data_IF_624978999643
#
_entry.id   IF_624978999643
#
_cell.length_a   1.000
_cell.length_b   1.000
_cell.length_c   1.000
_cell.angle_alpha   90.00
_cell.angle_beta   90.00
_cell.angle_gamma   90.00
#
_symmetry.space_group_name_H-M   'P 1'
#
loop_
_entity.id
_entity.type
_entity.pdbx_description
1 polymer ?
#
# COMPACT_ATOMS: atom_id res chain seq x y z
N UNK A 1 8.11 0.00 10.05
CA UNK A 1 7.50 -1.30 8.72
C UNK A 1 8.37 -1.18 7.58
N UNK A 2 9.48 -2.21 7.14
CA UNK A 2 10.08 -2.15 5.43
C UNK A 2 8.86 -2.77 4.78
N UNK A 3 9.53 -2.43 3.33
CA UNK A 3 8.53 -3.45 2.28
C UNK A 3 8.90 -5.05 2.65
N UNK A 4 9.86 -5.35 2.98
CA UNK A 4 10.40 -6.78 2.94
C UNK A 4 9.56 -7.24 4.50
N UNK A 5 9.49 -6.58 5.28
CA UNK A 5 8.63 -7.32 6.47
C UNK A 5 7.18 -7.55 6.40
N UNK A 6 6.66 -6.68 4.98
CA UNK A 6 5.16 -6.42 4.82
C UNK A 6 5.00 -7.99 4.21
N UNK A 7 5.99 -7.98 3.15
CA UNK A 7 6.31 -8.98 2.09
C UNK A 7 6.53 -10.16 2.68
N UNK A 8 7.29 -10.23 3.62
CA UNK A 8 7.23 -11.80 4.66
C UNK A 8 6.12 -11.85 5.43
N UNK A 9 5.55 -10.91 5.66
CA UNK A 9 4.24 -11.36 6.38
C UNK A 9 2.66 -11.48 6.11
N UNK A 10 2.56 -10.90 4.81
CA UNK A 10 1.34 -11.36 3.91
C UNK A 10 1.29 -12.51 2.63
N UNK A 11 2.65 -12.34 2.22
CA UNK A 11 2.70 -13.33 0.88
C UNK A 11 3.88 -14.72 2.12
N UNK A 12 4.02 -14.65 3.26
CA UNK A 12 5.17 -15.39 3.21
C UNK A 12 6.71 -15.81 2.63
N UNK A 13 6.98 -14.65 1.94
CA UNK A 13 8.40 -14.49 1.13
C UNK A 13 8.16 -13.05 0.48
N UNK A 14 9.80 -12.32 0.75
CA UNK A 14 10.12 -11.39 -0.39
C UNK A 14 9.97 -11.30 -1.95
N UNK A 15 9.91 -13.00 -2.32
CA UNK A 15 9.44 -12.89 -3.81
C UNK A 15 8.58 -13.05 -4.19
N UNK A 16 7.80 -11.78 -4.98
CA UNK A 16 6.66 -11.95 -5.16
C UNK A 16 6.44 -12.75 -6.57
N UNK A 17 7.21 -12.95 -7.45
CA UNK A 17 7.58 -14.27 -8.70
C UNK A 17 7.08 -15.58 -8.22
N UNK A 18 7.42 -15.90 -6.92
CA UNK A 18 7.03 -16.83 -6.21
C UNK A 18 5.73 -17.37 -5.47
N UNK A 19 4.80 -16.11 -5.73
CA UNK A 19 3.10 -16.47 -4.98
C UNK A 19 2.33 -16.48 -6.03
N UNK A 20 1.74 -17.68 -5.67
CA UNK A 20 0.34 -17.77 -6.48
C UNK A 20 -0.82 -16.98 -6.46
N UNK A 21 -1.08 -16.85 -7.73
CA UNK A 21 -2.14 -15.65 -7.72
C UNK A 21 -3.32 -15.52 -6.87
N UNK A 22 -3.91 -16.92 -6.78
CA UNK A 22 -4.83 -17.13 -5.26
C UNK A 22 -4.41 -16.39 -3.62
N UNK A 23 -2.79 -17.00 -3.48
CA UNK A 23 -2.11 -16.35 -2.51
C UNK A 23 -2.20 -14.99 -2.40
N UNK A 24 -1.49 -14.76 -3.59
CA UNK A 24 -1.59 -12.96 -3.23
C UNK A 24 -2.60 -12.19 -3.29
N UNK A 25 -3.92 -12.80 -4.58
CA UNK A 25 -5.48 -11.90 -3.99
C UNK A 25 -5.51 -12.18 -2.11
N UNK A 26 -5.11 -13.33 -1.49
CA UNK A 26 -5.91 -13.42 -0.29
C UNK A 26 -4.43 -12.63 0.52
N UNK A 27 -3.69 -12.37 0.36
CA UNK A 27 -2.56 -11.56 0.98
C UNK A 27 -3.02 -9.93 1.17
N UNK A 28 -3.86 -9.81 -0.39
CA UNK A 28 -4.08 -8.52 -0.52
C UNK A 28 -5.26 -8.04 0.45
N UNK A 29 -6.28 -8.86 0.22
CA UNK A 29 -7.38 -8.74 1.60
C UNK A 29 -7.47 -8.79 2.68
N UNK A 30 -5.77 -9.85 2.94
CA UNK A 30 -5.37 -9.73 4.68
C UNK A 30 -5.05 -8.16 4.36
N UNK A 31 -4.68 -7.82 4.07
CA UNK A 31 -3.62 -6.40 4.14
C UNK A 31 -4.90 -5.39 4.31
N UNK A 32 -5.63 -5.24 3.47
CA UNK A 32 -7.00 -4.27 3.39
C UNK A 32 -7.72 -4.34 5.15
N UNK A 33 -7.73 -5.55 5.14
CA UNK A 33 -8.49 -5.69 6.81
C UNK A 33 -7.54 -5.43 7.69
N UNK A 34 -6.10 -5.28 7.70
CA UNK A 34 -5.09 -5.29 8.65
C UNK A 34 -5.31 -3.47 8.70
N UNK A 35 -5.28 -2.88 7.24
CA UNK A 35 -5.46 -1.50 7.10
C UNK A 35 -6.56 -0.81 8.19
N UNK A 36 -7.58 -1.01 7.92
CA UNK A 36 -9.49 -1.39 8.56
C UNK A 36 -9.31 -1.26 9.99
N UNK A 37 -8.46 -2.27 10.70
CA UNK A 37 -8.02 -2.60 11.95
C UNK A 37 -7.18 -1.44 12.85
N UNK A 38 -5.99 -1.19 11.77
CA UNK A 38 -4.78 -0.36 12.20
C UNK A 38 -5.01 1.28 12.44
N UNK A 39 -4.85 1.42 14.11
CA UNK A 39 -4.96 2.98 14.45
C UNK A 39 -3.84 3.83 14.32
N UNK A 40 -2.68 3.03 14.10
CA UNK A 40 -1.68 4.29 13.92
C UNK A 40 -1.65 5.24 12.65
N UNK A 41 -1.40 6.49 12.42
CA UNK A 41 -1.57 6.96 11.30
C UNK A 41 -0.21 7.14 10.13
N UNK A 42 0.93 6.51 10.70
CA UNK A 42 1.60 5.88 10.25
C UNK A 42 1.90 4.86 9.41
N UNK A 43 1.32 3.97 10.53
CA UNK A 43 1.09 2.50 9.44
C UNK A 43 0.03 2.36 9.16
N UNK A 44 -1.19 2.85 9.02
CA UNK A 44 -2.01 3.05 8.09
C UNK A 44 -1.68 3.36 6.78
N UNK A 45 -0.88 4.53 6.72
CA UNK A 45 -0.07 5.23 5.62
C UNK A 45 0.57 4.10 4.91
N UNK A 46 1.51 3.57 5.69
CA UNK A 46 2.65 2.46 5.00
C UNK A 46 1.93 1.52 4.59
N UNK A 47 0.74 0.78 4.81
CA UNK A 47 -0.38 -0.26 4.44
C UNK A 47 -0.91 0.09 3.72
N UNK A 48 -1.25 1.40 3.59
CA UNK A 48 -1.95 2.19 2.21
C UNK A 48 -1.34 2.36 1.15
N UNK A 49 0.22 2.68 1.33
CA UNK A 49 1.03 3.13 0.20
C UNK A 49 1.68 1.67 -0.44
N UNK A 50 1.47 0.85 0.23
CA UNK A 50 2.08 -0.69 -0.25
C UNK A 50 0.58 -1.11 -1.08
N UNK A 51 -0.51 -1.11 -0.61
CA UNK A 51 -1.61 -1.39 -1.20
C UNK A 51 -1.81 -0.65 -2.97
N UNK A 52 -1.29 0.66 -2.47
CA UNK A 52 -1.33 1.37 -4.13
C UNK A 52 -0.42 0.81 -5.13
N UNK A 53 0.77 0.66 -4.41
CA UNK A 53 1.81 0.18 -5.21
C UNK A 53 1.26 -1.41 -6.25
N UNK A 54 0.15 -2.06 -5.49
CA UNK A 54 -0.24 -3.26 -6.23
C UNK A 54 -1.48 -2.74 -6.89
N UNK A 55 -2.04 -1.56 -7.00
CA UNK A 55 -3.16 -1.11 -7.66
C UNK A 55 -4.36 -1.65 -6.98
N UNK A 56 -4.32 -2.07 -5.72
CA UNK A 56 -5.26 -2.53 -5.21
C UNK A 56 -5.65 -1.35 -3.77
N UNK A 57 -5.07 -0.59 -3.68
CA UNK A 57 -5.41 0.73 -2.43
C UNK A 57 -6.88 1.12 -2.42
N UNK A 58 -7.83 1.20 -1.30
CA UNK A 58 -8.78 1.86 -1.44
C UNK A 58 -8.93 3.45 -1.55
N UNK A 59 -9.79 3.85 -1.31
CA UNK A 59 -10.21 5.39 -1.95
C UNK A 59 -9.62 6.22 -0.33
N UNK A 60 -8.93 7.44 -0.62
CA UNK A 60 -8.77 7.91 0.28
C UNK A 60 -9.72 8.54 1.08
N UNK A 61 -10.83 8.91 0.98
CA UNK A 61 -11.95 9.25 1.32
C UNK A 61 -12.47 7.84 2.65
N UNK A 62 -12.22 6.59 2.27
CA UNK A 62 -12.15 5.12 2.92
C UNK A 62 -11.38 4.62 3.72
N UNK A 63 -10.30 4.98 3.33
CA UNK A 63 -8.68 4.72 4.09
C UNK A 63 -8.02 5.87 5.23
N UNK A 64 -8.74 7.11 5.20
CA UNK A 64 -8.42 8.12 5.93
C UNK A 64 -9.61 9.28 6.31
N UNK A 65 -9.83 9.07 7.45
CA UNK A 65 -10.78 9.87 7.60
C UNK A 65 -10.35 11.41 8.03
N UNK A 66 -9.56 11.88 7.99
CA UNK A 66 -8.97 13.09 8.47
C UNK A 66 -7.75 13.64 6.83
N UNK A 67 -8.43 15.17 6.24
CA UNK A 67 -7.97 15.70 5.03
C UNK A 67 -6.25 15.30 5.34
N UNK A 68 -5.44 15.92 6.45
CA UNK A 68 -4.53 16.08 6.62
C UNK A 68 -3.24 14.58 5.97
N UNK A 69 -4.04 13.32 6.24
CA UNK A 69 -3.90 12.07 5.98
C UNK A 69 -4.10 11.54 4.46
N UNK A 70 -5.09 12.80 4.02
CA UNK A 70 -5.82 12.21 2.51
C UNK A 70 -4.73 13.15 1.33
N UNK A 71 -4.20 14.58 1.88
CA UNK A 71 -3.33 15.28 1.40
C UNK A 71 -1.87 14.92 1.72
N UNK A 72 -1.32 14.18 2.24
CA UNK A 72 -0.16 13.15 2.81
C UNK A 72 0.06 12.24 1.43
N UNK A 73 -1.09 11.14 1.50
CA UNK A 73 -1.32 10.05 0.19
C UNK A 73 -1.78 10.54 -0.70
N UNK A 74 -2.43 12.01 -0.82
CA UNK A 74 -1.96 12.72 -2.50
C UNK A 74 -0.03 12.86 -2.48
N UNK A 75 -0.36 13.59 -1.77
CA UNK A 75 1.19 13.98 -2.38
C UNK A 75 2.58 12.49 -2.55
N UNK A 76 1.97 11.67 -1.93
CA UNK A 76 2.76 10.54 -2.33
C UNK A 76 2.38 9.85 -3.70
N UNK A 77 1.38 9.87 -3.86
CA UNK A 77 0.71 9.64 -5.39
C UNK A 77 1.47 10.69 -6.57
N UNK A 78 1.70 12.13 -5.92
CA UNK A 78 1.96 13.27 -7.24
C UNK A 78 3.81 12.56 -6.93
N UNK A 79 4.23 12.61 -6.00
CA UNK A 79 5.70 12.12 -6.24
C UNK A 79 6.39 11.05 -6.96
N UNK A 80 5.07 9.75 -6.68
CA UNK A 80 5.19 8.12 -7.62
C UNK A 80 5.28 8.72 -8.82
N UNK A 81 4.11 9.40 -9.26
CA UNK A 81 3.64 9.73 -10.82
C UNK A 81 5.00 10.10 -11.09
N UNK A 82 5.15 11.76 -10.45
CA UNK A 82 6.60 12.29 -10.65
C UNK A 82 8.05 11.44 -11.05
N UNK A 83 8.16 10.49 -10.19
CA UNK A 83 9.10 10.09 -10.27
C UNK A 83 9.16 8.79 -11.67
N UNK A 84 7.81 7.93 -11.68
CA UNK A 84 7.70 7.37 -13.16
C UNK A 84 7.45 8.73 -14.53
N UNK A 85 7.66 9.52 -14.29
CA UNK A 85 7.25 10.54 -15.28
C UNK A 85 8.46 11.13 -15.55
N UNK A 86 9.76 11.59 -14.89
CA UNK A 86 11.06 11.90 -15.31
C UNK A 86 11.67 10.89 -16.16
N UNK A 87 11.24 9.77 -16.58
CA UNK A 87 11.74 8.24 -17.49
C UNK A 87 11.64 9.46 -19.14
N UNK A 88 11.25 10.19 -19.58
CA UNK A 88 10.84 10.72 -21.01
C UNK A 88 11.64 12.18 -20.73
N UNK A 89 12.17 12.43 -21.47
CA UNK A 89 13.50 13.36 -21.90
C UNK A 89 14.56 13.05 -23.15
#
# INVERSE_FOLDING_TARGET
MQLDDLLQRYFATTDLSKVAPDTFEAGIEHCRVDLGLEEDRGKRFALWSFLHMFGSAPDLDVAFESEEDREAARNFMDLLAASEGDGVS
#
